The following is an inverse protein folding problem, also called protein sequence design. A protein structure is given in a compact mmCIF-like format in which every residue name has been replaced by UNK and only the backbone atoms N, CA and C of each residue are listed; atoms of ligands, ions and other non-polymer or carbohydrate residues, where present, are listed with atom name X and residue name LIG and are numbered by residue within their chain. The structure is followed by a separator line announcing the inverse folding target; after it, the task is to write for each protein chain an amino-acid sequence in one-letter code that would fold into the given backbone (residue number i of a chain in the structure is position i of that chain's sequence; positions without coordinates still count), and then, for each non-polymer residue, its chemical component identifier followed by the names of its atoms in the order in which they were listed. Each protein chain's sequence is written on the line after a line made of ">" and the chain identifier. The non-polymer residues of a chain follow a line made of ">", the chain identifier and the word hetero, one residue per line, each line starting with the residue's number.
data_IF_122534436537
#
_entry.id   IF_122534436537
#
_cell.length_a   1.000
_cell.length_b   1.000
_cell.length_c   1.000
_cell.angle_alpha   90.00
_cell.angle_beta   90.00
_cell.angle_gamma   90.00
#
_symmetry.space_group_name_H-M   'P 1'
#
loop_
_entity.id
_entity.type
_entity.pdbx_description
1 polymer ?
#
# COMPACT_ATOMS: atom_id res chain seq x y z
N UNK A 1 -0.25 8.20 1.91
CA UNK A 1 -1.65 8.79 1.76
C UNK A 1 -1.42 10.13 0.15
N UNK A 2 -0.53 11.12 0.69
CA UNK A 2 0.17 11.75 -0.23
C UNK A 2 0.48 11.49 -1.29
N UNK A 3 1.22 10.59 -1.65
CA UNK A 3 1.80 9.76 -2.31
C UNK A 3 0.63 9.42 -3.60
N UNK A 4 -0.02 8.77 -2.89
CA UNK A 4 -1.32 8.01 -3.36
C UNK A 4 -2.07 9.54 -4.46
N UNK A 5 -2.49 10.38 -3.75
CA UNK A 5 -2.96 11.81 -4.54
C UNK A 5 -1.73 12.19 -5.35
N UNK A 6 -1.11 12.37 -5.35
CA UNK A 6 -0.09 12.59 -6.42
C UNK A 6 0.47 11.76 -7.07
N UNK A 7 0.10 10.82 -7.58
CA UNK A 7 0.47 9.59 -8.46
C UNK A 7 -1.11 9.32 -9.54
N UNK A 8 -1.99 8.78 -8.70
CA UNK A 8 -3.36 8.48 -8.92
C UNK A 8 -4.69 9.64 -9.07
N UNK A 9 -4.40 10.68 -8.45
CA UNK A 9 -5.47 11.98 -8.44
C UNK A 9 -5.91 11.74 -7.06
N UNK A 10 -6.83 13.07 -7.06
CA UNK A 10 -7.72 13.56 -5.60
C UNK A 10 -8.54 11.98 -5.33
N UNK A 11 -9.37 11.64 -6.63
CA UNK A 11 -10.67 10.63 -6.86
C UNK A 11 -9.77 9.08 -6.11
N UNK A 12 -9.16 8.77 -7.37
CA UNK A 12 -8.30 7.10 -6.79
C UNK A 12 -7.64 7.12 -5.58
N UNK A 13 -6.84 8.29 -5.39
CA UNK A 13 -5.90 8.48 -4.52
C UNK A 13 -6.48 8.84 -2.60
N UNK A 14 -7.82 8.77 -3.01
CA UNK A 14 -8.52 9.21 -2.02
C UNK A 14 -9.14 7.67 -1.61
N UNK A 15 -9.75 6.73 -2.50
CA UNK A 15 -10.31 5.82 -2.25
C UNK A 15 -9.10 4.52 -2.07
N UNK A 16 -8.04 4.61 -3.00
CA UNK A 16 -6.81 3.89 -2.15
C UNK A 16 -6.58 3.93 -0.81
N UNK A 17 -6.79 6.03 -0.17
CA UNK A 17 -5.94 5.88 1.43
C UNK A 17 -7.58 5.20 2.31
N UNK A 18 -8.52 5.64 1.78
CA UNK A 18 -10.19 5.11 2.40
C UNK A 18 -9.89 3.51 3.08
N UNK A 19 -9.43 2.50 1.77
CA UNK A 19 -8.88 1.47 2.15
C UNK A 19 -7.78 0.65 2.66
N UNK A 20 -7.16 1.90 2.87
CA UNK A 20 -5.75 1.62 3.70
C UNK A 20 -5.97 1.54 5.35
N UNK A 21 -6.95 2.74 5.61
CA UNK A 21 -7.78 2.81 7.02
C UNK A 21 -8.41 1.98 7.16
N UNK A 22 -9.50 1.50 6.38
CA UNK A 22 -10.10 -0.22 6.94
C UNK A 22 -9.07 -1.36 6.97
N UNK A 23 -8.33 -1.29 5.94
CA UNK A 23 -7.24 -2.71 6.62
C UNK A 23 -6.28 -2.67 7.99
N UNK A 24 -6.77 -1.75 8.63
CA UNK A 24 -6.03 -1.25 9.61
C UNK A 24 -6.70 -1.89 11.02
N UNK A 25 -5.80 -3.14 11.02
CA UNK A 25 -6.95 -3.87 12.57
C UNK A 25 -5.50 -4.60 13.66
N UNK A 26 -5.98 -4.76 14.48
CA UNK A 26 -4.44 -4.96 15.15
C UNK A 26 -4.20 -7.00 14.71
N UNK A 27 -5.03 -7.61 14.02
CA UNK A 27 -4.86 -8.60 13.62
C UNK A 27 -4.07 -8.80 12.23
N UNK A 28 -3.54 -7.81 11.57
CA UNK A 28 -3.28 -7.52 10.13
C UNK A 28 -1.82 -7.44 10.67
N UNK A 29 -1.40 -8.47 9.89
CA UNK A 29 0.54 -7.77 9.76
C UNK A 29 0.53 -6.34 9.05
N UNK A 30 1.04 -6.02 10.06
CA UNK A 30 2.11 -4.54 9.50
C UNK A 30 2.80 -4.84 8.56
N UNK A 31 3.52 -3.61 8.33
CA UNK A 31 4.59 -3.99 6.56
C UNK A 31 4.92 -3.08 5.59
N UNK A 32 5.77 -2.88 4.72
CA UNK A 32 5.93 -1.97 3.27
C UNK A 32 4.45 -2.37 2.87
N UNK A 33 3.78 -1.48 2.49
CA UNK A 33 2.66 -0.95 1.54
C UNK A 33 2.71 0.17 0.34
N UNK A 34 3.65 -0.37 -0.06
CA UNK A 34 3.64 0.92 -0.94
C UNK A 34 2.73 1.89 -2.34
N UNK A 35 2.66 2.51 -2.70
CA UNK A 35 1.42 3.14 -3.59
C UNK A 35 2.29 2.44 -4.98
N UNK A 36 1.11 1.47 -5.66
CA UNK A 36 1.53 0.99 -6.62
C UNK A 36 1.31 2.17 -7.91
N UNK A 37 1.81 1.51 -9.19
CA UNK A 37 1.50 2.42 -10.19
C UNK A 37 0.59 2.21 -10.62
N UNK A 38 -0.14 1.80 -11.02
CA UNK A 38 -1.29 1.38 -11.10
C UNK A 38 -2.76 1.27 -10.10
N UNK A 39 -3.93 1.44 -10.50
CA UNK A 39 -4.89 1.99 -9.65
C UNK A 39 -5.08 0.75 -8.91
N UNK A 40 -5.10 0.35 -7.98
CA UNK A 40 -5.19 -1.21 -7.11
C UNK A 40 -5.76 -0.74 -5.29
N UNK A 41 -6.91 -1.44 -5.53
CA UNK A 41 -7.23 -1.43 -3.78
C UNK A 41 -6.79 -2.60 -2.97
N UNK A 42 -6.36 -3.74 -3.68
CA UNK A 42 -5.22 -5.00 -2.73
C UNK A 42 -3.83 -4.40 -2.60
N UNK A 43 -3.56 -5.12 -1.39
CA UNK A 43 -1.86 -4.98 -0.92
C UNK A 43 -1.20 -5.46 -2.61
N UNK A 44 -0.16 -4.81 -2.68
CA UNK A 44 0.66 -5.37 -3.46
C UNK A 44 1.73 -6.24 -2.80
N UNK A 45 1.62 -7.24 -2.87
CA UNK A 45 2.33 -8.57 -2.21
C UNK A 45 4.13 -8.53 -2.82
N UNK A 46 4.04 -8.49 -3.82
CA UNK A 46 5.22 -8.78 -4.68
C UNK A 46 6.42 -7.39 -4.18
N UNK A 47 6.14 -6.31 -4.24
CA UNK A 47 6.71 -5.07 -3.73
C UNK A 47 6.94 -4.70 -2.16
N UNK A 48 5.71 -5.58 -1.60
CA UNK A 48 6.31 -6.05 -0.18
C UNK A 48 7.59 -7.35 0.29
N UNK A 49 7.37 -8.47 -0.50
CA UNK A 49 8.61 -9.44 -0.73
C UNK A 49 10.03 -9.04 -1.17
N UNK A 50 9.31 -8.07 -2.56
CA UNK A 50 11.09 -7.35 -2.80
C UNK A 50 11.94 -6.69 -1.66
N UNK A 51 10.78 -5.52 -0.85
CA UNK A 51 10.89 -4.70 0.25
C UNK A 51 11.74 -5.93 1.35
N UNK A 52 11.34 -6.84 1.57
CA UNK A 52 11.89 -7.96 2.82
C UNK A 52 12.97 -8.21 2.29
N UNK A 53 12.99 -8.68 1.17
CA UNK A 53 14.19 -9.57 0.43
C UNK A 53 15.54 -8.21 0.09
N UNK A 54 15.21 -7.37 -0.31
CA UNK A 54 16.07 -5.75 -0.07
C UNK A 54 16.84 -5.54 1.26
N UNK A 55 16.17 -5.91 2.19
CA UNK A 55 16.58 -5.67 3.51
C UNK A 55 16.93 -6.78 4.91
N UNK A 56 16.78 -8.06 3.46
CA UNK A 56 17.56 -9.55 4.04
C UNK A 56 16.61 -9.90 5.18
N UNK A 57 15.49 -9.81 5.07
CA UNK A 57 14.57 -10.22 6.22
C UNK A 57 13.91 -11.27 6.16
N UNK A 58 14.03 -12.73 6.48
CA UNK A 58 13.57 -13.50 6.40
C UNK A 58 12.01 -13.35 7.10
#
# INVERSE_FOLDING_TARGET
>A
MVTALNKHGAFKGAIMGIARILRCHPFVKGGYDPVPDHFTIFRNKEARDDYRQSMHLK
#
